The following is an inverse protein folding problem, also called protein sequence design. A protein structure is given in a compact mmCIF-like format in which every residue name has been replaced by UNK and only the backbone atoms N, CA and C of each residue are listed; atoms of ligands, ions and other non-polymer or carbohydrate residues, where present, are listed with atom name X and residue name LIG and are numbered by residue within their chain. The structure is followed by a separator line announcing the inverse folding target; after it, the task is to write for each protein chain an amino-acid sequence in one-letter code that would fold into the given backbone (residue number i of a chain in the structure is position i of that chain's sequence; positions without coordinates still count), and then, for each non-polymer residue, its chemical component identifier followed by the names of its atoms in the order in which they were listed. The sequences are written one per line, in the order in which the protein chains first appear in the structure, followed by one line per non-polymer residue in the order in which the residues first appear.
data_IF_092281617431
#
_entry.id   IF_092281617431
#
_cell.length_a   1.000
_cell.length_b   1.000
_cell.length_c   1.000
_cell.angle_alpha   90.00
_cell.angle_beta   90.00
_cell.angle_gamma   90.00
#
_symmetry.space_group_name_H-M   'P 1'
#
loop_
_entity.id
_entity.type
_entity.pdbx_description
1 polymer ?
#
# COMPACT_ATOMS: atom_id res chain seq x y z
N UNK A 1 -23.69 10.70 -1.77
CA UNK A 1 -22.90 10.49 -1.81
C UNK A 1 -22.10 10.05 -0.89
N UNK A 2 -22.97 8.82 0.37
CA UNK A 2 -22.38 8.68 1.35
C UNK A 2 -21.62 6.94 1.26
N UNK A 3 -19.97 6.66 1.61
CA UNK A 3 -19.66 5.60 2.13
C UNK A 3 -19.65 4.09 1.09
N UNK A 4 -19.56 4.68 0.01
CA UNK A 4 -19.26 3.67 -1.16
C UNK A 4 -18.04 2.90 -1.10
N UNK A 5 -17.23 3.88 -1.07
CA UNK A 5 -15.63 3.46 -0.49
C UNK A 5 -15.86 2.72 0.27
N UNK A 6 -16.27 2.81 1.67
CA UNK A 6 -16.15 1.87 2.86
C UNK A 6 -16.87 0.95 2.45
N UNK A 7 -17.81 0.41 1.82
CA UNK A 7 -18.52 -0.73 1.26
C UNK A 7 -17.40 -1.29 0.17
N UNK A 8 -16.44 -0.62 -0.50
CA UNK A 8 -15.66 -1.08 -1.36
C UNK A 8 -14.59 -1.86 -0.20
N UNK A 9 -14.25 -0.91 1.03
CA UNK A 9 -12.88 -1.72 1.52
C UNK A 9 -13.66 -3.19 2.25
N UNK A 10 -14.48 -2.84 2.68
CA UNK A 10 -15.80 -4.28 3.57
C UNK A 10 -15.35 -5.66 2.48
N UNK A 11 -15.74 -5.24 1.63
CA UNK A 11 -16.08 -6.60 0.28
C UNK A 11 -14.62 -6.88 0.22
N UNK A 12 -13.47 -6.13 0.02
CA UNK A 12 -11.84 -6.21 -0.23
C UNK A 12 -11.38 -7.12 1.13
N UNK A 13 -12.20 -6.75 2.42
CA UNK A 13 -11.98 -7.29 3.17
C UNK A 13 -12.25 -8.51 3.57
N UNK A 14 -13.27 -9.20 3.40
CA UNK A 14 -14.40 -10.04 3.29
C UNK A 14 -13.78 -11.24 1.69
N UNK A 15 -13.35 -10.45 0.82
CA UNK A 15 -12.65 -11.10 0.18
C UNK A 15 -10.96 -11.73 0.27
N UNK A 16 -10.25 -10.91 1.20
CA UNK A 16 -9.21 -11.51 2.05
C UNK A 16 -9.22 -12.42 2.65
N UNK A 17 -10.00 -13.02 2.80
CA UNK A 17 -10.39 -14.65 3.68
C UNK A 17 -10.88 -15.50 2.82
N UNK A 18 -11.23 -15.21 1.34
CA UNK A 18 -11.51 -16.30 0.60
C UNK A 18 -10.43 -17.24 0.13
N UNK A 19 -11.00 -18.41 -0.63
CA UNK A 19 -9.71 -19.18 -0.86
C UNK A 19 -9.22 -18.65 -2.23
N UNK A 20 -9.73 -17.64 -3.32
CA UNK A 20 -9.18 -17.26 -4.36
C UNK A 20 -8.42 -16.31 -3.94
N UNK A 21 -8.42 -15.47 -2.85
CA UNK A 21 -7.31 -14.62 -2.55
C UNK A 21 -6.12 -16.28 -2.04
N UNK A 22 -6.14 -17.12 -1.28
CA UNK A 22 -5.66 -17.90 -1.01
C UNK A 22 -4.59 -18.57 -2.14
N UNK A 23 -5.31 -19.03 -3.12
CA UNK A 23 -4.69 -19.28 -3.96
C UNK A 23 -3.65 -18.23 -4.98
N UNK A 24 -3.80 -17.26 -5.25
CA UNK A 24 -3.08 -16.43 -5.38
C UNK A 24 -1.85 -15.74 -4.28
N UNK A 25 -1.69 -16.04 -2.79
CA UNK A 25 -1.03 -15.71 -2.20
C UNK A 25 0.13 -16.56 -1.94
N UNK A 26 -0.12 -17.40 -2.65
CA UNK A 26 1.14 -18.50 -2.62
C UNK A 26 1.79 -18.22 -3.89
N UNK A 27 3.41 -17.91 -3.65
CA UNK A 27 4.29 -18.29 -4.66
C UNK A 27 4.35 -18.67 -5.37
N UNK A 28 4.67 -20.78 -5.03
CA UNK A 28 4.54 -21.95 -5.67
C UNK A 28 4.41 -23.23 -4.63
N UNK A 29 3.92 -22.72 -2.96
CA UNK A 29 4.18 -23.81 -2.58
C UNK A 29 2.61 -23.99 -1.94
N UNK A 30 2.23 -24.76 -2.55
CA UNK A 30 0.74 -25.61 -1.91
C UNK A 30 0.40 -25.59 -0.81
N UNK A 31 1.40 -25.56 0.02
CA UNK A 31 1.40 -25.74 1.78
C UNK A 31 1.98 -24.48 2.27
N UNK A 32 1.91 -23.81 2.01
CA UNK A 32 1.95 -22.26 2.63
C UNK A 32 0.64 -21.93 3.33
N UNK A 33 0.77 -21.25 4.20
CA UNK A 33 -0.50 -20.73 4.63
C UNK A 33 -1.69 -21.18 5.32
N UNK A 34 -1.32 -22.69 5.20
CA UNK A 34 -2.73 -23.42 5.72
C UNK A 34 -2.55 -23.53 6.71
N UNK A 35 -2.22 -23.51 8.00
CA UNK A 35 -1.85 -23.19 9.30
C UNK A 35 -2.38 -21.83 9.68
N UNK A 36 -3.31 -21.78 10.52
CA UNK A 36 -3.56 -20.76 11.49
C UNK A 36 -3.20 -20.55 12.61
N UNK A 37 -1.50 -20.00 11.96
CA UNK A 37 -0.22 -19.98 13.41
C UNK A 37 -0.62 -18.34 14.13
N UNK A 38 0.56 -17.96 14.93
CA UNK A 38 0.23 -16.79 15.43
C UNK A 38 0.32 -15.15 14.92
N UNK A 39 0.13 -15.73 13.06
CA UNK A 39 -0.35 -14.58 12.15
C UNK A 39 -0.84 -15.18 10.76
N UNK A 40 -1.86 -15.21 10.75
CA UNK A 40 -2.54 -16.02 9.94
C UNK A 40 -2.43 -14.58 8.24
N UNK A 41 -2.85 -15.55 7.24
CA UNK A 41 -2.79 -15.22 5.92
C UNK A 41 -3.12 -13.53 5.82
N UNK A 42 -4.60 -13.34 6.17
CA UNK A 42 -5.45 -12.08 6.28
C UNK A 42 -4.62 -11.37 7.48
N UNK A 43 -3.66 -11.39 8.22
CA UNK A 43 -2.90 -10.86 8.98
C UNK A 43 -1.49 -9.70 8.21
N UNK A 44 -1.09 -10.72 7.24
CA UNK A 44 0.06 -10.27 7.14
C UNK A 44 -0.28 -9.74 5.86
N UNK A 45 -1.46 -10.01 5.10
CA UNK A 45 -1.83 -9.22 4.21
C UNK A 45 -2.37 -7.28 4.35
N UNK A 46 -3.35 -7.43 5.76
CA UNK A 46 -3.69 -6.26 6.18
C UNK A 46 -2.49 -5.69 6.71
N UNK A 47 -1.53 -6.40 7.19
CA UNK A 47 -0.43 -5.52 8.09
C UNK A 47 0.36 -4.93 7.07
N UNK A 48 0.46 -5.61 5.63
CA UNK A 48 1.25 -5.07 4.46
C UNK A 48 0.60 -4.09 3.78
N UNK A 49 -0.77 -3.90 3.69
CA UNK A 49 -1.46 -3.04 3.30
C UNK A 49 -0.96 -1.29 4.20
N UNK A 50 -1.34 -1.69 5.25
CA UNK A 50 -1.25 -0.73 6.67
C UNK A 50 -0.25 -0.33 7.10
N UNK A 51 1.10 -0.28 6.58
CA UNK A 51 2.14 0.26 6.64
C UNK A 51 2.37 1.73 6.41
N UNK A 52 3.33 2.23 7.36
CA UNK A 52 3.42 3.65 8.09
C UNK A 52 4.59 3.90 7.39
N UNK A 53 5.61 3.41 6.87
CA UNK A 53 6.85 4.00 6.74
C UNK A 53 7.83 3.44 8.78
N UNK A 54 6.91 3.02 9.42
CA UNK A 54 7.23 2.91 10.45
C UNK A 54 8.51 1.79 10.85
N UNK A 55 9.49 1.33 11.55
CA UNK A 55 10.34 0.03 12.09
C UNK A 55 9.10 -0.87 12.27
N UNK A 56 9.59 -2.14 11.55
CA UNK A 56 8.82 -3.02 11.69
C UNK A 56 8.01 -3.84 12.82
N UNK A 57 9.08 -3.20 14.28
CA UNK A 57 8.57 -3.60 15.34
C UNK A 57 7.35 -3.01 15.67
N UNK A 58 7.25 -1.28 15.44
CA UNK A 58 6.37 -0.17 15.55
C UNK A 58 4.97 -0.74 14.59
N UNK A 59 5.52 -0.81 14.05
CA UNK A 59 4.00 -1.21 13.00
C UNK A 59 3.45 -2.74 13.17
N UNK A 60 4.26 -3.60 13.60
CA UNK A 60 3.48 -4.79 14.50
C UNK A 60 2.73 -4.87 15.36
N UNK A 61 3.77 -3.68 16.39
CA UNK A 61 3.16 -3.67 17.57
C UNK A 61 1.78 -2.39 17.60
N UNK A 62 1.72 -1.57 16.72
CA UNK A 62 0.83 -1.25 16.57
C UNK A 62 -0.70 -1.57 15.85
N UNK A 63 -0.20 -2.82 15.26
CA UNK A 63 -1.27 -3.65 14.14
C UNK A 63 -1.91 -4.32 15.32
N UNK A 64 -1.04 -5.42 16.81
CA UNK A 64 -1.59 -5.92 17.21
C UNK A 64 -2.50 -5.16 18.63
N UNK A 65 -1.88 -4.10 18.25
CA UNK A 65 -2.47 -3.38 19.73
C UNK A 65 -4.14 -2.69 19.03
N UNK A 66 -4.22 -2.53 17.80
CA UNK A 66 -5.38 -2.11 17.23
C UNK A 66 -6.51 -3.43 16.93
N UNK A 67 -5.52 -4.55 16.86
CA UNK A 67 -6.77 -5.75 16.68
C UNK A 67 -7.15 -5.74 17.99
N UNK A 68 -6.80 -5.38 19.08
CA UNK A 68 -7.18 -5.74 20.61
C UNK A 68 -6.09 -6.66 21.12
N UNK A 69 -4.85 -6.79 20.67
CA UNK A 69 -4.43 -7.90 21.42
C UNK A 69 -3.10 -6.93 22.71
N UNK A 70 -3.16 -7.54 23.85
CA UNK A 70 -2.43 -7.27 24.95
C UNK A 70 -0.89 -7.07 24.61
N UNK A 71 -0.24 -7.78 23.40
CA UNK A 71 0.78 -7.97 23.19
C UNK A 71 1.34 -8.40 21.57
N UNK A 72 2.83 -8.00 20.97
CA UNK A 72 2.75 -8.97 19.98
C UNK A 72 2.82 -10.59 20.04
N UNK A 73 2.15 -11.48 19.07
CA UNK A 73 2.26 -12.16 19.23
C UNK A 73 3.30 -13.11 18.41
N UNK A 74 3.91 -12.45 17.07
CA UNK A 74 4.73 -12.95 16.24
C UNK A 74 6.50 -12.06 16.58
N UNK A 75 7.45 -12.87 16.66
CA UNK A 75 8.29 -11.90 16.72
C UNK A 75 9.21 -11.08 14.79
N UNK A 76 9.91 -10.05 14.77
CA UNK A 76 10.41 -9.62 13.55
C UNK A 76 10.22 -10.38 12.93
N UNK A 77 11.68 -11.31 12.96
CA UNK A 77 11.91 -12.36 12.02
C UNK A 77 11.14 -13.46 11.88
N UNK A 78 9.80 -13.65 12.64
CA UNK A 78 9.03 -14.32 12.15
C UNK A 78 7.57 -14.08 10.93
N UNK A 79 7.60 -12.72 11.32
CA UNK A 79 6.83 -12.29 10.40
C UNK A 79 7.30 -11.75 9.50
N UNK A 80 9.24 -11.53 9.27
CA UNK A 80 9.51 -11.54 8.03
C UNK A 80 9.87 -12.85 6.95
N UNK A 81 9.63 -13.74 7.76
CA UNK A 81 9.74 -15.10 7.55
C UNK A 81 8.20 -15.49 6.49
N UNK A 82 6.83 -14.98 7.16
CA UNK A 82 5.89 -15.41 6.59
C UNK A 82 5.86 -14.11 5.25
N UNK A 83 5.98 -13.34 5.97
CA UNK A 83 6.01 -12.27 4.57
C UNK A 83 6.75 -12.74 3.62
N UNK A 84 7.99 -13.23 3.26
CA UNK A 84 8.98 -13.66 2.62
C UNK A 84 8.08 -15.06 1.33
N UNK A 85 7.11 -15.43 1.80
CA UNK A 85 5.93 -16.54 1.39
C UNK A 85 4.95 -16.24 0.47
N UNK A 86 4.66 -14.91 0.90
CA UNK A 86 3.58 -14.29 0.12
C UNK A 86 3.81 -14.04 -1.17
N UNK A 87 2.73 -14.12 -2.15
CA UNK A 87 2.86 -13.52 -3.35
C UNK A 87 2.68 -12.67 -3.84
N UNK A 88 2.91 -11.81 -4.47
CA UNK A 88 2.97 -10.76 -4.74
C UNK A 88 1.75 -10.26 -5.64
N UNK A 89 1.39 -11.15 -6.27
CA UNK A 89 0.25 -11.11 -7.34
C UNK A 89 -0.86 -11.30 -6.69
N UNK A 90 -1.12 -11.33 -5.04
CA UNK A 90 -2.26 -11.02 -4.04
C UNK A 90 -2.77 -9.86 -4.30
N UNK A 91 -1.81 -8.65 -4.17
CA UNK A 91 -1.91 -7.56 -4.32
C UNK A 91 -2.61 -7.08 -5.48
N UNK A 92 -1.68 -7.29 -6.57
CA UNK A 92 -2.48 -7.13 -7.79
C UNK A 92 -3.82 -7.36 -8.38
N UNK A 93 -4.12 -8.67 -7.42
CA UNK A 93 -5.63 -9.58 -7.52
C UNK A 93 -6.63 -8.13 -6.92
N UNK A 94 -6.19 -8.63 -5.57
CA UNK A 94 -6.87 -7.44 -4.84
C UNK A 94 -7.51 -5.82 -4.94
N UNK A 95 -6.34 -5.19 -5.75
CA UNK A 95 -6.29 -3.92 -6.17
C UNK A 95 -7.02 -4.14 -7.68
N UNK A 96 -7.09 -5.12 -8.50
CA UNK A 96 -7.99 -5.37 -9.56
C UNK A 96 -9.33 -5.43 -8.83
N UNK A 97 -9.94 -6.25 -8.20
CA UNK A 97 -11.37 -6.51 -7.60
C UNK A 97 -11.83 -5.32 -7.18
N UNK A 98 -10.67 -4.36 -6.43
CA UNK A 98 -11.08 -3.26 -5.87
C UNK A 98 -11.63 -2.04 -6.96
N UNK A 99 -10.91 -1.79 -8.16
CA UNK A 99 -10.97 -1.00 -9.17
C UNK A 99 -12.36 -1.22 -9.74
N UNK A 100 -11.94 -2.86 -10.45
CA UNK A 100 -13.34 -3.33 -11.24
C UNK A 100 -14.35 -2.62 -10.68
N UNK A 101 -14.94 -2.80 -8.92
CA UNK A 101 -15.99 -2.44 -8.82
C UNK A 101 -16.44 -0.76 -8.51
N UNK A 102 -15.02 -0.09 -8.42
CA UNK A 102 -14.94 1.50 -8.76
C UNK A 102 -15.44 2.23 -10.03
N UNK A 103 -15.15 1.09 -11.20
CA UNK A 103 -15.03 1.50 -12.67
C UNK A 103 -16.39 1.22 -13.11
N UNK A 104 -17.00 0.33 -12.50
CA UNK A 104 -18.20 -0.23 -12.80
C UNK A 104 -19.70 0.38 -11.56
N UNK A 105 -19.09 0.70 -10.72
CA UNK A 105 -20.10 1.63 -10.27
C UNK A 105 -20.45 3.20 -10.66
N UNK A 106 -21.41 3.80 -10.22
CA UNK A 106 -22.07 5.42 -10.70
C UNK A 106 -21.42 6.49 -9.75
N UNK A 107 -19.67 6.06 -9.20
CA UNK A 107 -18.77 7.18 -8.59
C UNK A 107 -18.15 7.71 -10.22
N UNK A 108 -17.49 7.19 -10.75
CA UNK A 108 -16.87 7.54 -11.76
C UNK A 108 -17.61 8.55 -12.55
N UNK A 109 -17.28 9.78 -12.36
CA UNK A 109 -17.48 11.01 -13.25
C UNK A 109 -17.12 11.24 -14.27
N UNK A 110 -18.12 10.97 -15.59
CA UNK A 110 -17.46 11.03 -16.99
C UNK A 110 -17.61 11.80 -17.80
N UNK A 111 -16.60 12.55 -18.74
CA UNK A 111 -16.93 13.40 -19.53
C UNK A 111 -16.47 12.79 -20.94
N UNK A 112 -17.57 12.78 -21.96
CA UNK A 112 -17.92 12.31 -22.91
C UNK A 112 -17.15 10.59 -22.91
N UNK A 113 -17.99 9.40 -22.16
CA UNK A 113 -17.23 8.66 -21.80
C UNK A 113 -16.27 8.54 -21.49
N UNK A 114 -14.92 8.81 -21.11
CA UNK A 114 -13.67 8.97 -20.64
C UNK A 114 -14.00 10.11 -19.11
N UNK A 115 -12.59 9.16 -18.41
CA UNK A 115 -12.21 10.12 -17.54
C UNK A 115 -11.31 10.74 -17.63
N UNK A 116 -11.85 12.04 -16.98
CA UNK A 116 -10.50 13.14 -16.96
C UNK A 116 -9.61 13.18 -15.99
N UNK A 117 -8.15 13.19 -16.59
CA UNK A 117 -7.59 13.19 -15.39
C UNK A 117 -6.43 14.30 -15.71
N UNK A 118 -6.61 15.54 -15.00
CA UNK A 118 -5.48 16.74 -15.28
C UNK A 118 -4.19 16.29 -13.95
N UNK A 119 -3.41 15.71 -15.10
CA UNK A 119 -2.16 15.63 -14.02
C UNK A 119 -0.76 16.76 -14.38
N UNK A 120 -0.37 17.70 -14.03
CA UNK A 120 0.40 18.88 -14.51
C UNK A 120 1.83 18.04 -13.79
N UNK A 121 2.36 17.90 -14.81
CA UNK A 121 3.79 17.35 -14.63
C UNK A 121 4.84 18.22 -14.95
N UNK A 122 4.42 19.62 -15.09
CA UNK A 122 5.53 20.66 -15.41
C UNK A 122 6.52 20.62 -15.00
N UNK A 123 7.81 20.20 -15.31
CA UNK A 123 9.20 21.14 -14.62
C UNK A 123 9.32 22.20 -15.09
N UNK A 124 9.53 23.55 -14.60
CA UNK A 124 10.21 24.55 -15.36
C UNK A 124 11.70 24.37 -14.50
N UNK A 125 13.10 24.24 -15.39
CA UNK A 125 14.14 24.87 -14.92
C UNK A 125 14.32 26.50 -14.90
N UNK A 126 14.41 26.60 -13.72
CA UNK A 126 14.98 28.53 -14.23
C UNK A 126 15.94 29.09 -14.48
N UNK A 127 16.48 29.85 -15.61
CA UNK A 127 17.92 29.75 -16.22
C UNK A 127 18.71 30.00 -14.26
N UNK A 128 19.99 29.43 -14.40
CA UNK A 128 20.87 30.03 -13.20
C UNK A 128 21.64 31.31 -13.60
N UNK A 129 20.94 32.44 -13.69
CA UNK A 129 21.11 33.94 -13.34
C UNK A 129 21.57 34.66 -11.99
N UNK A 130 21.96 36.07 -11.93
CA UNK A 130 21.69 36.35 -10.85
C UNK A 130 20.86 37.03 -10.11
N UNK A 131 20.12 37.62 -11.65
CA UNK A 131 18.37 37.71 -10.98
C UNK A 131 17.77 36.97 -10.46
N UNK A 132 17.32 35.30 -10.88
CA UNK A 132 17.21 34.41 -10.15
C UNK A 132 17.62 34.01 -8.66
N UNK A 133 18.85 34.15 -8.59
CA UNK A 133 19.49 33.51 -7.50
C UNK A 133 18.68 34.44 -6.19
N UNK A 134 19.19 35.81 -6.59
CA UNK A 134 18.53 37.31 -5.61
C UNK A 134 17.21 36.86 -5.43
N UNK A 135 16.20 36.82 -6.32
CA UNK A 135 14.99 36.58 -6.03
C UNK A 135 13.93 34.98 -5.56
N UNK A 136 14.64 34.24 -6.16
CA UNK A 136 14.13 32.67 -5.41
C UNK A 136 15.14 31.84 -4.50
N UNK A 137 15.98 32.79 -4.68
CA UNK A 137 17.15 32.19 -3.65
C UNK A 137 18.46 31.21 -3.82
N UNK A 138 19.10 30.55 -3.17
CA UNK A 138 20.13 29.47 -3.92
C UNK A 138 20.12 28.34 -2.31
N UNK A 139 19.28 27.01 -2.97
CA UNK A 139 19.41 26.03 -2.77
C UNK A 139 20.89 25.27 -2.06
N UNK A 140 21.58 25.60 -1.40
CA UNK A 140 23.08 25.29 -1.05
C UNK A 140 22.71 23.80 -0.85
N UNK A 141 23.34 22.78 -1.96
CA UNK A 141 23.93 21.49 -1.69
C UNK A 141 25.10 21.24 -0.97
N UNK A 142 25.37 21.27 0.28
CA UNK A 142 26.30 20.53 1.29
C UNK A 142 27.54 19.95 0.72
N UNK A 143 27.65 20.33 -0.82
CA UNK A 143 28.62 18.91 -1.75
C UNK A 143 29.88 20.24 -1.51
N UNK A 144 30.97 19.61 -0.92
CA UNK A 144 32.41 20.51 -0.55
C UNK A 144 32.87 20.88 -2.32
N UNK A 145 32.87 21.49 -2.75
CA UNK A 145 33.65 22.22 -4.04
C UNK A 145 34.90 21.73 -4.21
N UNK A 146 35.35 20.44 -4.63
CA UNK A 146 36.90 20.43 -4.99
C UNK A 146 37.35 21.10 -5.62
N UNK A 147 38.31 21.86 -5.00
CA UNK A 147 39.13 23.16 -5.37
C UNK A 147 39.74 23.03 -6.87
#
# INVERSE_FOLDING_TARGET
MFNTYINRFKKMIDSINSDIVRTYAHLDKQNSFIRKRKMPLSDIILCTLSKKGLTIAIELHQYFTQKGACHMSISKQGYLQQRKKLNYKVFSFLNKEYLEDFYHSTEPILWNNHLVFAVDGSKAEVPNSDENRAFFGECGNNIPKVK
#
